data_IF_924666131553
#
_entry.id   IF_924666131553
#
_cell.length_a   1.000
_cell.length_b   1.000
_cell.length_c   1.000
_cell.angle_alpha   90.00
_cell.angle_beta   90.00
_cell.angle_gamma   90.00
#
_symmetry.space_group_name_H-M   'P 1'
#
loop_
_entity.id
_entity.type
_entity.pdbx_description
1 polymer ?
#
# COMPACT_ATOMS: atom_id res chain seq x y z
N UNK A 1 8.68 -33.82 12.82
CA UNK A 1 9.31 -32.99 12.36
C UNK A 1 9.15 -31.63 10.81
N UNK A 2 9.42 -32.07 9.94
CA UNK A 2 8.54 -31.46 8.77
C UNK A 2 6.81 -30.38 9.41
N UNK A 3 6.48 -30.86 10.23
CA UNK A 3 5.21 -30.50 10.85
C UNK A 3 5.26 -29.03 11.33
N UNK A 4 6.51 -29.15 12.04
CA UNK A 4 7.36 -28.10 13.14
C UNK A 4 7.51 -26.67 11.84
N UNK A 5 8.23 -26.95 11.03
CA UNK A 5 8.60 -25.95 9.49
C UNK A 5 7.54 -25.27 9.09
N UNK A 6 6.71 -26.31 8.92
CA UNK A 6 5.23 -26.02 7.97
C UNK A 6 5.03 -24.97 8.77
N UNK A 7 4.55 -25.31 10.22
CA UNK A 7 4.21 -23.80 11.51
C UNK A 7 4.59 -22.68 11.54
N UNK A 8 5.83 -22.95 11.28
CA UNK A 8 6.83 -21.65 11.27
C UNK A 8 6.59 -20.63 10.10
N UNK A 9 6.54 -21.43 8.65
CA UNK A 9 6.77 -20.79 7.52
C UNK A 9 5.39 -19.89 7.57
N UNK A 10 4.15 -20.86 7.86
CA UNK A 10 2.88 -20.31 8.30
C UNK A 10 3.07 -18.86 8.85
N UNK A 11 3.55 -18.65 10.44
CA UNK A 11 3.65 -17.52 11.07
C UNK A 11 4.41 -16.61 10.37
N UNK A 12 5.53 -16.54 9.54
CA UNK A 12 6.47 -15.62 9.08
C UNK A 12 5.64 -14.90 7.77
N UNK A 13 4.42 -15.42 7.08
CA UNK A 13 3.71 -15.19 6.17
C UNK A 13 2.43 -14.42 6.89
N UNK A 14 2.44 -14.26 8.14
CA UNK A 14 1.35 -13.54 8.67
C UNK A 14 1.94 -12.34 9.16
N UNK A 15 3.07 -11.93 9.34
CA UNK A 15 4.08 -11.15 9.95
C UNK A 15 4.74 -10.47 8.76
N UNK A 16 4.02 -10.45 7.45
CA UNK A 16 4.70 -9.77 6.47
C UNK A 16 4.50 -8.10 6.51
N UNK A 17 4.98 -7.44 5.86
CA UNK A 17 5.14 -5.40 5.93
C UNK A 17 3.93 -5.46 5.12
N UNK A 18 3.46 -4.82 5.40
CA UNK A 18 2.42 -3.68 4.83
C UNK A 18 2.19 -3.69 2.63
N UNK A 19 3.80 -3.32 2.55
CA UNK A 19 4.32 -3.33 1.41
C UNK A 19 4.29 -4.81 0.59
N UNK A 20 4.59 -5.68 1.56
CA UNK A 20 4.43 -7.04 0.99
C UNK A 20 3.18 -7.71 0.60
N UNK A 21 2.32 -6.98 1.07
CA UNK A 21 0.85 -7.25 1.48
C UNK A 21 0.01 -6.58 0.15
N UNK A 22 0.46 -5.42 0.23
CA UNK A 22 0.31 -5.04 -1.37
C UNK A 22 0.65 -5.52 -2.62
N UNK A 23 1.88 -6.04 -2.77
CA UNK A 23 2.34 -7.14 -3.81
C UNK A 23 1.52 -8.40 -3.72
N UNK A 24 0.73 -8.89 -2.22
CA UNK A 24 0.09 -9.99 -2.35
C UNK A 24 -1.28 -9.85 -2.89
N UNK A 25 -1.53 -8.62 -2.67
CA UNK A 25 -2.90 -8.55 -3.29
C UNK A 25 -3.04 -8.92 -5.10
N UNK A 26 -2.32 -9.27 -6.00
CA UNK A 26 -2.61 -9.36 -6.97
C UNK A 26 -2.61 -8.48 -7.76
N UNK A 27 -2.30 -7.24 -7.60
CA UNK A 27 -2.38 -6.10 -8.20
C UNK A 27 -1.70 -6.52 -9.51
N UNK A 28 -1.91 -7.18 -10.37
CA UNK A 28 -1.95 -6.82 -11.98
C UNK A 28 -1.71 -5.46 -12.44
N UNK A 29 -0.18 -5.20 -12.81
CA UNK A 29 0.06 -3.92 -13.25
C UNK A 29 1.39 -4.15 -14.48
N UNK A 30 0.46 -3.41 -15.68
CA UNK A 30 1.80 -3.19 -16.74
C UNK A 30 3.10 -2.86 -16.06
N UNK A 31 3.06 -2.17 -15.06
CA UNK A 31 3.95 -1.19 -14.36
C UNK A 31 4.99 -2.12 -13.11
N UNK A 32 6.29 -2.63 -13.09
CA UNK A 32 6.87 -3.13 -12.40
C UNK A 32 7.17 -2.20 -11.24
N UNK A 33 6.36 -2.46 -10.00
CA UNK A 33 6.90 -1.88 -8.54
C UNK A 33 7.92 -2.06 -8.06
N UNK A 34 9.34 -1.71 -7.84
CA UNK A 34 10.71 -2.47 -7.24
C UNK A 34 9.84 -2.10 -5.52
N UNK A 35 10.30 -3.01 -4.75
CA UNK A 35 11.00 -2.89 -3.36
C UNK A 35 10.41 -1.10 -2.58
N UNK A 36 12.03 -0.65 -3.42
CA UNK A 36 12.09 0.96 -3.05
C UNK A 36 10.89 1.67 -3.55
N UNK A 37 10.43 1.40 -4.53
CA UNK A 37 8.75 1.95 -4.81
C UNK A 37 8.04 1.99 -3.60
N UNK A 38 7.81 0.66 -3.49
CA UNK A 38 6.80 0.09 -2.00
C UNK A 38 7.21 0.66 -0.92
N UNK A 39 8.39 0.89 -0.74
CA UNK A 39 9.04 1.58 0.29
C UNK A 39 8.71 3.47 0.69
N UNK A 40 9.12 3.86 -0.25
CA UNK A 40 8.34 5.25 -0.77
C UNK A 40 6.96 5.71 -0.58
N UNK A 41 6.44 4.31 -1.26
CA UNK A 41 4.76 4.89 -1.10
C UNK A 41 3.79 4.50 0.47
N UNK A 42 4.55 3.66 0.75
CA UNK A 42 4.57 3.38 2.66
C UNK A 42 4.87 4.47 3.18
N UNK A 43 5.73 5.36 3.10
CA UNK A 43 6.16 6.10 3.90
C UNK A 43 5.52 7.26 3.84
N UNK A 44 5.38 7.89 2.50
CA UNK A 44 4.64 9.32 1.93
C UNK A 44 2.88 8.40 2.54
N UNK A 45 2.17 7.49 2.65
CA UNK A 45 0.86 7.41 3.13
C UNK A 45 0.99 7.34 4.36
N UNK A 46 2.03 7.28 4.91
CA UNK A 46 2.04 7.28 6.46
C UNK A 46 2.29 8.53 7.23
N UNK A 47 3.26 9.19 6.46
CA UNK A 47 3.42 10.62 7.05
C UNK A 47 2.49 11.61 6.79
N UNK A 48 1.83 11.30 5.16
CA UNK A 48 1.09 12.26 4.45
C UNK A 48 -0.29 12.50 4.16
N UNK A 49 -0.70 11.01 4.66
CA UNK A 49 -2.26 10.62 3.95
C UNK A 49 -2.61 9.75 5.22
N UNK A 50 -2.45 8.78 5.96
CA UNK A 50 -2.93 8.16 6.79
C UNK A 50 -3.62 9.33 8.21
N UNK A 51 -4.57 9.43 8.65
CA UNK A 51 -5.37 10.71 9.28
C UNK A 51 -5.61 11.90 9.23
N UNK A 52 -5.35 11.92 7.58
CA UNK A 52 -5.91 13.63 7.57
C UNK A 52 -6.75 13.60 6.58
N UNK A 53 -7.17 14.98 6.33
CA UNK A 53 -8.84 15.42 5.64
C UNK A 53 -8.99 14.43 4.12
N UNK A 54 -10.45 13.95 4.43
CA UNK A 54 -10.24 13.77 3.02
C UNK A 54 -10.35 14.54 1.87
N UNK A 55 -9.46 13.94 0.86
CA UNK A 55 -9.34 14.56 -0.69
C UNK A 55 -7.88 14.91 -0.65
N UNK A 56 -7.27 14.61 0.90
CA UNK A 56 -6.07 14.80 0.66
C UNK A 56 -5.08 13.88 -0.02
N UNK A 57 -4.17 14.92 -0.83
CA UNK A 57 -3.59 14.11 -2.26
C UNK A 57 -1.93 14.43 -1.63
N UNK A 58 -1.34 13.49 -2.06
CA UNK A 58 0.32 13.32 -1.76
C UNK A 58 0.96 12.77 -3.27
N UNK A 59 2.18 13.00 -3.52
CA UNK A 59 2.91 12.73 -5.10
C UNK A 59 3.90 11.28 -4.30
N UNK A 60 4.64 10.51 -5.26
CA UNK A 60 5.41 10.14 -5.12
C UNK A 60 6.20 9.82 -6.61
N UNK A 61 7.76 9.62 -6.36
CA UNK A 61 8.21 9.98 -6.96
C UNK A 61 9.78 8.74 -7.02
N UNK A 62 10.13 7.74 -7.93
CA UNK A 62 11.54 7.32 -7.82
C UNK A 62 12.49 7.32 -8.86
N UNK A 63 13.26 8.07 -8.87
CA UNK A 63 14.15 8.19 -9.81
C UNK A 63 14.75 6.58 -10.73
N UNK A 64 15.64 5.94 -9.34
CA UNK A 64 16.01 4.90 -10.06
C UNK A 64 14.81 3.92 -11.00
N UNK A 65 13.52 3.99 -10.66
CA UNK A 65 12.98 2.71 -11.59
C UNK A 65 12.49 3.45 -12.84
N UNK A 66 12.40 5.39 -12.74
CA UNK A 66 11.22 5.83 -13.42
C UNK A 66 9.86 6.24 -13.29
N UNK A 67 9.26 5.07 -11.98
CA UNK A 67 7.94 5.33 -11.45
C UNK A 67 7.44 6.04 -10.41
N UNK A 68 6.54 7.02 -11.11
CA UNK A 68 5.78 8.10 -10.29
C UNK A 68 4.05 7.52 -10.13
N UNK A 69 3.46 8.32 -9.33
CA UNK A 69 2.03 8.77 -8.68
C UNK A 69 1.79 9.71 -7.99
N UNK A 70 0.09 9.06 -7.83
CA UNK A 70 -0.17 10.19 -6.76
C UNK A 70 -1.31 8.92 -5.77
N UNK A 71 -0.93 10.01 -4.36
CA UNK A 71 -2.14 9.36 -3.45
C UNK A 71 -2.86 10.37 -3.16
N UNK A 72 -4.25 9.24 -2.66
CA UNK A 72 -5.30 10.35 -2.36
C UNK A 72 -6.21 9.35 -1.21
N UNK A 73 -6.85 10.22 -0.17
CA UNK A 73 -7.69 9.79 0.36
C UNK A 73 -9.10 10.40 0.12
N UNK A 74 -9.69 8.98 0.09
CA UNK A 74 -10.57 8.85 -0.67
C UNK A 74 -12.16 8.90 0.42
N UNK A 75 -11.97 8.31 1.18
CA UNK A 75 -13.08 7.90 2.12
C UNK A 75 -12.39 7.71 3.68
N UNK A 76 -13.11 8.25 4.85
CA UNK A 76 -12.81 7.85 6.01
C UNK A 76 -14.02 6.81 6.53
N UNK A 77 -14.11 5.95 7.19
CA UNK A 77 -14.89 5.43 7.61
C UNK A 77 -14.75 3.96 9.18
N UNK A 78 -15.64 3.68 9.49
CA UNK A 78 -15.10 2.86 10.67
C UNK A 78 -15.75 1.22 10.64
N UNK A 79 -15.60 0.31 11.23
CA UNK A 79 -15.67 -0.89 11.03
C UNK A 79 -15.24 -1.53 12.49
N UNK A 80 -16.67 -1.61 13.51
CA UNK A 80 -16.42 -2.23 14.79
C UNK A 80 -15.70 -1.24 15.77
N UNK A 81 -15.74 0.35 15.60
CA UNK A 81 -14.90 0.92 16.18
C UNK A 81 -13.55 1.10 15.75
N UNK A 82 -13.60 0.74 14.61
CA UNK A 82 -12.19 1.06 14.81
C UNK A 82 -11.68 1.73 12.77
N UNK A 83 -10.66 2.53 12.98
CA UNK A 83 -10.39 3.48 11.76
C UNK A 83 -10.47 2.91 10.82
N UNK A 84 -11.17 3.42 9.77
CA UNK A 84 -10.80 2.86 8.34
C UNK A 84 -10.58 3.67 7.16
N UNK A 85 -9.86 3.67 6.52
CA UNK A 85 -9.76 4.49 5.32
C UNK A 85 -9.74 3.73 3.65
N UNK A 86 -10.46 4.57 2.75
CA UNK A 86 -9.56 3.97 1.38
C UNK A 86 -9.06 5.01 0.60
N UNK A 87 -7.90 4.40 0.23
CA UNK A 87 -7.16 5.42 -0.42
C UNK A 87 -6.72 4.59 -2.01
N UNK A 88 -7.10 5.88 -2.62
CA UNK A 88 -6.74 5.72 -4.17
C UNK A 88 -4.92 5.94 -4.41
N UNK A 89 -4.78 5.13 -5.75
CA UNK A 89 -3.33 5.14 -5.91
C UNK A 89 -3.37 4.96 -7.33
N UNK A 90 -2.43 6.21 -7.85
CA UNK A 90 -2.17 6.10 -9.27
C UNK A 90 -0.48 5.77 -9.65
N UNK A 91 -0.69 5.09 -10.37
CA UNK A 91 0.90 4.56 -10.99
C UNK A 91 1.05 4.65 -12.34
N UNK A 92 1.98 4.98 -12.54
CA UNK A 92 2.59 5.92 -14.34
C UNK A 92 4.10 5.58 -13.87
N UNK A 93 4.74 6.00 -14.99
CA UNK A 93 6.44 5.24 -15.76
C UNK A 93 6.84 5.95 -16.70
N UNK A 94 7.70 6.38 -16.30
CA UNK A 94 8.77 7.33 -17.66
C UNK A 94 9.51 6.34 -18.44
N UNK A 95 9.38 5.07 -18.03
CA UNK A 95 9.89 3.56 -19.17
C UNK A 95 8.90 3.51 -20.16
N UNK A 96 8.07 3.79 -20.26
CA UNK A 96 6.99 3.35 -20.83
C UNK A 96 5.90 4.12 -21.36
N UNK A 97 5.18 4.56 -22.54
CA UNK A 97 4.55 5.42 -23.22
C UNK A 97 2.69 4.45 -22.66
N UNK A 98 2.79 4.27 -21.55
CA UNK A 98 1.31 3.65 -21.15
C UNK A 98 0.67 4.93 -20.28
N UNK A 99 -0.77 4.89 -20.31
CA UNK A 99 -1.63 5.78 -19.40
C UNK A 99 -1.41 4.65 -18.06
N UNK A 100 -1.71 5.99 -16.91
CA UNK A 100 -1.72 5.60 -15.62
C UNK A 100 -2.59 4.54 -14.83
N UNK A 101 -1.92 3.77 -14.30
CA UNK A 101 -3.00 2.78 -13.48
C UNK A 101 -3.71 3.27 -12.14
N UNK A 102 -4.83 3.16 -11.99
CA UNK A 102 -5.37 3.79 -10.82
C UNK A 102 -5.92 2.24 -9.98
N UNK A 103 -5.88 2.65 -8.97
CA UNK A 103 -6.12 1.13 -7.79
C UNK A 103 -6.67 1.99 -6.32
N UNK A 104 -7.40 1.53 -5.97
CA UNK A 104 -7.84 1.73 -4.56
C UNK A 104 -8.13 0.55 -3.47
N UNK A 105 -7.32 0.81 -2.45
CA UNK A 105 -7.11 -0.07 -1.15
C UNK A 105 -8.10 0.48 -0.20
N UNK A 106 -8.74 -0.11 0.94
CA UNK A 106 -9.22 0.00 1.81
C UNK A 106 -7.68 -0.32 3.26
N UNK A 107 -7.65 -0.03 4.06
CA UNK A 107 -6.66 -0.05 5.21
C UNK A 107 -7.96 0.32 6.47
N UNK A 108 -7.41 -0.75 7.64
CA UNK A 108 -7.72 0.09 9.10
C UNK A 108 -6.35 0.08 9.87
N UNK A 109 -7.14 0.37 10.92
CA UNK A 109 -6.05 1.54 12.24
C UNK A 109 -6.22 -0.39 12.77
N UNK A 110 -5.01 -0.73 13.35
CA UNK A 110 -4.92 -1.23 14.47
C UNK A 110 -5.10 -0.59 15.97
N UNK A 111 -5.05 -1.12 16.89
CA UNK A 111 -4.95 -0.66 18.29
C UNK A 111 -3.49 -0.25 18.70
N UNK A 112 -2.54 -0.24 18.00
CA UNK A 112 -1.28 -0.44 18.38
C UNK A 112 -0.96 0.83 17.29
N UNK A 113 -1.87 1.53 16.71
CA UNK A 113 -1.74 2.84 15.84
C UNK A 113 -1.39 2.49 14.27
N UNK A 114 -0.68 1.46 14.01
CA UNK A 114 -0.54 1.12 12.77
C UNK A 114 -1.67 0.68 11.71
N UNK A 115 -1.52 1.20 10.57
CA UNK A 115 -2.51 0.82 9.37
C UNK A 115 -2.18 -0.62 8.94
N UNK A 116 -3.36 -1.19 8.61
CA UNK A 116 -3.21 -2.52 7.44
C UNK A 116 -4.23 -2.92 6.44
N UNK A 117 -4.12 -3.05 5.33
CA UNK A 117 -4.65 -3.34 4.39
C UNK A 117 -5.36 -4.70 4.50
N UNK A 118 -7.04 -4.23 4.47
CA UNK A 118 -7.93 -4.87 4.92
C UNK A 118 -8.79 -5.71 3.53
#
# INVERSE_FOLDING_TARGET
MALKVMVLIVALIAWLPAEAQFLGLGLESNIELTKNDLAIIHRIVDEQVHGKAVGTTASWSNSESGNYGSIKLIKKYSVNGRPCESIGYTLATRKMSTSPEHYMLNSCQLPDGSWRIS
#
